data_IF_548843816031
#
_entry.id   IF_548843816031
#
_cell.length_a   1.000
_cell.length_b   1.000
_cell.length_c   1.000
_cell.angle_alpha   90.00
_cell.angle_beta   90.00
_cell.angle_gamma   90.00
#
_symmetry.space_group_name_H-M   'P 1'
#
loop_
_entity.id
_entity.type
_entity.pdbx_description
1 polymer ?
#
# COMPACT_ATOMS: atom_id res chain seq x y z
N UNK A 1 55.62 54.09 -5.94
CA UNK A 1 55.36 53.33 -4.86
C UNK A 1 53.48 53.58 -5.03
N UNK A 2 53.28 54.52 -4.28
CA UNK A 2 51.48 54.76 -4.45
C UNK A 2 50.68 54.21 -4.90
N UNK A 3 51.05 54.58 -6.50
CA UNK A 3 50.59 54.42 -7.65
C UNK A 3 49.95 53.20 -7.74
N UNK A 4 51.35 51.88 -8.03
CA UNK A 4 51.52 50.46 -8.02
C UNK A 4 50.34 49.71 -6.97
N UNK A 5 50.47 50.44 -5.23
CA UNK A 5 49.83 49.67 -4.65
C UNK A 5 48.16 50.23 -4.74
N UNK A 6 47.86 51.42 -5.61
CA UNK A 6 46.15 51.89 -5.44
C UNK A 6 45.62 50.72 -6.99
N UNK A 7 46.72 50.36 -8.05
CA UNK A 7 46.60 49.17 -8.84
C UNK A 7 45.95 48.03 -8.33
N UNK A 8 47.36 47.64 -7.30
CA UNK A 8 47.08 46.29 -6.62
C UNK A 8 45.41 45.93 -5.82
N UNK A 9 45.29 46.94 -5.10
CA UNK A 9 43.98 47.74 -4.34
C UNK A 9 42.98 47.09 -5.01
N UNK A 10 42.77 48.15 -6.03
CA UNK A 10 41.26 47.91 -7.26
C UNK A 10 41.57 46.59 -7.68
N UNK A 11 42.33 45.92 -8.19
CA UNK A 11 42.71 44.61 -8.73
C UNK A 11 42.23 43.26 -7.92
N UNK A 12 42.52 43.61 -6.35
CA UNK A 12 42.03 42.39 -5.06
C UNK A 12 40.46 42.75 -5.29
N UNK A 13 39.94 44.02 -4.83
CA UNK A 13 38.62 44.18 -5.46
C UNK A 13 37.59 43.60 -5.98
N UNK A 14 38.74 43.72 -7.32
CA UNK A 14 37.31 43.24 -8.94
C UNK A 14 37.93 41.44 -8.49
N UNK A 15 38.51 40.90 -8.09
CA UNK A 15 38.39 39.35 -7.88
C UNK A 15 37.42 39.06 -6.81
N UNK A 16 37.10 39.81 -5.89
CA UNK A 16 36.02 39.21 -4.66
C UNK A 16 34.82 39.31 -5.12
N UNK A 17 34.18 40.10 -6.01
CA UNK A 17 33.08 40.69 -6.93
C UNK A 17 32.27 39.35 -7.39
N UNK A 18 33.04 38.14 -7.94
CA UNK A 18 32.49 36.44 -7.93
C UNK A 18 31.83 35.89 -6.86
N UNK A 19 31.61 36.04 -5.72
CA UNK A 19 30.49 34.68 -5.59
C UNK A 19 29.60 35.08 -6.06
N UNK A 20 29.21 33.72 -7.15
CA UNK A 20 27.78 33.39 -7.77
C UNK A 20 27.21 32.22 -6.38
N UNK A 21 27.09 33.14 -5.70
CA UNK A 21 25.68 32.25 -4.64
C UNK A 21 24.81 31.72 -5.37
N UNK A 22 25.02 30.33 -6.14
CA UNK A 22 24.20 29.60 -6.77
C UNK A 22 23.03 29.06 -5.54
N UNK A 23 22.08 29.69 -5.61
CA UNK A 23 20.79 29.61 -4.99
C UNK A 23 20.01 28.20 -5.89
N UNK A 24 20.30 26.90 -5.35
CA UNK A 24 19.33 25.96 -6.49
C UNK A 24 17.97 26.56 -6.41
N UNK A 25 17.30 27.01 -7.44
CA UNK A 25 15.91 26.83 -7.76
C UNK A 25 15.21 26.02 -7.51
N UNK A 26 14.30 26.16 -6.39
CA UNK A 26 13.54 25.40 -5.89
C UNK A 26 12.69 24.84 -7.12
N UNK A 27 12.97 23.56 -6.89
CA UNK A 27 12.02 22.18 -7.61
C UNK A 27 10.88 23.13 -7.74
N UNK A 28 9.78 22.72 -8.62
CA UNK A 28 8.89 23.21 -8.73
C UNK A 28 8.05 22.03 -8.66
N UNK A 29 7.39 21.63 -7.54
CA UNK A 29 6.91 20.38 -7.48
C UNK A 29 5.02 20.33 -8.07
N UNK A 30 5.08 19.62 -9.39
CA UNK A 30 3.73 19.82 -9.66
C UNK A 30 2.56 19.52 -8.67
N UNK A 31 2.09 20.54 -8.32
CA UNK A 31 0.95 20.03 -7.37
C UNK A 31 0.28 19.39 -7.99
N UNK A 32 -0.40 18.04 -7.08
CA UNK A 32 -0.68 17.22 -7.04
C UNK A 32 -2.23 17.48 -6.09
N UNK A 33 -3.57 17.66 -6.99
CA UNK A 33 -4.62 18.07 -6.43
C UNK A 33 -5.58 16.66 -5.75
N UNK A 34 -5.41 16.38 -4.33
CA UNK A 34 -6.05 15.13 -3.67
C UNK A 34 -6.95 15.58 -3.25
N UNK A 35 -7.90 14.73 -3.70
CA UNK A 35 -9.40 14.27 -3.11
C UNK A 35 -9.45 14.33 -1.80
N UNK A 36 -10.58 14.69 -0.69
CA UNK A 36 -10.62 14.14 0.28
C UNK A 36 -11.05 13.06 0.28
N UNK A 37 -10.90 12.34 1.58
CA UNK A 37 -10.94 11.12 2.14
C UNK A 37 -12.18 10.64 2.37
N UNK A 38 -13.50 10.01 1.04
CA UNK A 38 -14.55 9.00 1.78
C UNK A 38 -14.72 7.82 1.36
N UNK A 39 -14.83 7.31 2.33
CA UNK A 39 -15.07 5.57 2.60
C UNK A 39 -16.58 5.40 2.28
N UNK A 40 -16.56 3.77 2.12
CA UNK A 40 -17.37 3.24 1.93
C UNK A 40 -17.05 1.45 2.47
N UNK A 41 -18.11 1.04 2.79
CA UNK A 41 -17.82 -0.14 3.43
C UNK A 41 -18.11 -1.67 2.53
N UNK A 42 -16.87 -2.11 2.02
CA UNK A 42 -16.80 -3.28 1.28
C UNK A 42 -17.18 -4.90 1.89
N UNK A 43 -17.86 -5.15 1.19
CA UNK A 43 -18.49 -6.79 1.70
C UNK A 43 -19.27 -7.86 0.98
N UNK A 44 -18.90 -7.17 -0.35
CA UNK A 44 -19.47 -8.14 -0.99
C UNK A 44 -18.69 -7.56 -2.58
N UNK A 45 -18.46 -8.43 -3.33
CA UNK A 45 -18.12 -7.79 -4.83
C UNK A 45 -18.77 -8.01 -5.67
N UNK A 46 -19.32 -7.51 -7.00
CA UNK A 46 -20.10 -7.90 -7.77
C UNK A 46 -18.79 -8.35 -8.87
N UNK A 47 -18.99 -9.69 -9.49
CA UNK A 47 -18.40 -10.35 -10.33
C UNK A 47 -18.75 -10.72 -11.74
N UNK A 48 -18.16 -10.55 -12.68
CA UNK A 48 -18.08 -10.85 -13.90
C UNK A 48 -17.07 -12.10 -14.36
N UNK A 49 -17.37 -12.79 -15.28
CA UNK A 49 -16.74 -13.79 -15.76
C UNK A 49 -17.07 -13.85 -17.05
N UNK A 50 -16.60 -13.66 -18.00
CA UNK A 50 -16.56 -14.16 -19.68
C UNK A 50 -17.26 -12.86 -19.90
N UNK A 51 -17.80 -11.61 -19.11
CA UNK A 51 -18.58 -10.30 -19.56
C UNK A 51 -20.25 -10.90 -18.93
N UNK A 52 -20.00 -12.18 -18.48
CA UNK A 52 -21.73 -11.81 -17.59
C UNK A 52 -21.32 -12.18 -16.53
N UNK A 53 -22.57 -11.00 -15.86
CA UNK A 53 -22.77 -10.65 -14.09
C UNK A 53 -22.61 -11.82 -13.18
N UNK A 54 -22.35 -12.36 -12.40
CA UNK A 54 -22.33 -13.62 -11.48
C UNK A 54 -23.26 -13.19 -10.14
N UNK A 55 -23.56 -14.00 -9.43
CA UNK A 55 -23.71 -13.21 -8.23
C UNK A 55 -22.52 -12.70 -7.52
N UNK A 56 -23.16 -11.59 -6.75
CA UNK A 56 -21.71 -10.79 -5.21
C UNK A 56 -21.35 -12.20 -4.54
N UNK A 57 -20.11 -11.96 -4.66
CA UNK A 57 -19.08 -12.66 -4.19
C UNK A 57 -19.37 -12.04 -2.78
N UNK A 58 -19.21 -13.00 -1.74
CA UNK A 58 -19.24 -12.43 -0.38
C UNK A 58 -17.54 -12.55 0.36
N UNK A 59 -16.84 -11.92 0.50
CA UNK A 59 -15.91 -11.56 1.14
C UNK A 59 -15.16 -12.35 2.27
N UNK A 60 -14.49 -12.89 3.01
CA UNK A 60 -14.15 -13.53 4.36
C UNK A 60 -13.75 -12.38 5.19
N UNK A 61 -13.97 -10.95 4.91
CA UNK A 61 -13.97 -10.24 5.78
C UNK A 61 -14.03 -9.01 4.91
N UNK A 62 -14.33 -7.53 5.83
CA UNK A 62 -14.85 -6.48 5.55
C UNK A 62 -13.98 -5.35 5.55
N UNK A 63 -13.77 -4.35 5.15
CA UNK A 63 -13.39 -3.45 5.35
C UNK A 63 -13.96 -2.16 4.73
N UNK A 64 -13.63 -0.88 4.99
CA UNK A 64 -13.73 0.20 4.44
C UNK A 64 -12.71 0.71 3.33
N UNK A 65 -13.35 0.95 1.96
CA UNK A 65 -12.48 1.53 1.00
C UNK A 65 -12.80 3.05 0.35
N UNK A 66 -11.95 3.58 -0.21
CA UNK A 66 -11.78 5.08 -0.49
C UNK A 66 -12.63 4.90 -2.09
N UNK A 67 -13.43 5.73 -1.99
CA UNK A 67 -14.42 6.12 -3.23
C UNK A 67 -13.93 6.25 -4.18
N UNK A 68 -12.56 6.65 -4.10
CA UNK A 68 -11.82 7.18 -5.56
C UNK A 68 -11.24 5.72 -6.36
N UNK A 69 -11.38 4.78 -4.82
CA UNK A 69 -10.72 3.13 -5.74
C UNK A 69 -11.91 2.43 -5.89
N UNK A 70 -11.48 1.50 -7.27
CA UNK A 70 -11.95 0.35 -8.26
C UNK A 70 -11.06 -0.90 -7.92
N UNK A 71 -12.02 -1.93 -6.80
CA UNK A 71 -12.01 -3.12 -6.78
C UNK A 71 -12.20 -3.86 -7.76
N UNK A 72 -11.17 -4.81 -7.68
CA UNK A 72 -10.80 -5.83 -8.84
C UNK A 72 -10.63 -7.44 -7.98
N UNK A 73 -11.21 -8.72 -8.41
CA UNK A 73 -11.13 -9.67 -7.63
C UNK A 73 -10.76 -10.61 -8.67
N UNK A 74 -9.82 -10.80 -8.38
CA UNK A 74 -8.76 -11.19 -9.31
C UNK A 74 -8.73 -13.35 -9.46
N UNK A 75 -8.95 -14.07 -8.42
CA UNK A 75 -9.30 -15.21 -8.00
C UNK A 75 -9.48 -15.53 -6.67
N UNK A 76 -11.23 -15.63 -7.07
CA UNK A 76 -11.47 -16.42 -5.31
C UNK A 76 -11.33 -18.15 -5.72
N UNK A 77 -10.53 -18.55 -4.60
CA UNK A 77 -10.38 -19.79 -4.81
C UNK A 77 -11.83 -20.54 -3.32
N UNK A 78 -12.93 -21.28 -4.44
CA UNK A 78 -13.69 -21.52 -3.34
C UNK A 78 -13.79 -23.07 -2.78
N UNK A 79 -14.12 -23.25 -1.83
CA UNK A 79 -14.18 -24.36 -1.15
C UNK A 79 -16.19 -25.03 -1.45
N UNK A 80 -16.33 -25.72 -2.73
CA UNK A 80 -17.54 -25.90 -2.89
C UNK A 80 -17.84 -26.85 -1.66
N UNK A 81 -18.58 -26.59 -0.63
CA UNK A 81 -19.32 -27.14 0.08
C UNK A 81 -20.57 -28.14 -0.66
N UNK A 82 -20.66 -29.50 -0.95
CA UNK A 82 -21.76 -30.20 -1.84
C UNK A 82 -22.56 -30.56 -0.42
N UNK A 83 -23.77 -30.52 -0.72
CA UNK A 83 -24.93 -31.21 0.15
C UNK A 83 -24.87 -32.71 -0.57
N UNK A 84 -25.39 -33.16 0.25
CA UNK A 84 -25.70 -34.84 0.47
C UNK A 84 -25.99 -35.64 -0.90
N UNK A 85 -26.98 -34.51 -1.78
CA UNK A 85 -27.71 -34.57 -3.08
C UNK A 85 -26.54 -34.27 -4.44
N UNK A 86 -25.62 -33.42 -4.24
CA UNK A 86 -24.45 -33.13 -4.93
C UNK A 86 -25.07 -31.33 -5.42
N UNK A 87 -25.74 -30.47 -4.66
CA UNK A 87 -26.08 -29.75 -5.24
C UNK A 87 -25.48 -28.87 -3.99
N UNK A 88 -24.75 -27.81 -4.03
CA UNK A 88 -23.94 -26.00 -4.09
C UNK A 88 -24.85 -26.04 -2.92
N UNK A 89 -24.56 -25.56 -1.61
CA UNK A 89 -24.96 -24.84 -0.35
C UNK A 89 -24.40 -23.04 -0.80
N UNK A 90 -25.54 -22.45 -0.84
CA UNK A 90 -25.02 -21.02 -2.11
C UNK A 90 -24.15 -19.96 -0.48
N UNK A 91 -25.04 -20.64 1.05
CA UNK A 91 -24.81 -19.26 1.88
C UNK A 91 -23.40 -20.10 2.62
N UNK A 92 -22.53 -20.90 2.49
CA UNK A 92 -21.34 -21.60 2.73
C UNK A 92 -20.48 -21.64 2.03
N UNK A 93 -20.34 -20.49 0.89
CA UNK A 93 -19.00 -20.38 -0.17
C UNK A 93 -17.75 -20.10 1.05
N UNK A 94 -16.94 -20.63 1.45
CA UNK A 94 -15.97 -20.15 2.60
C UNK A 94 -14.92 -20.14 1.11
N UNK A 95 -14.06 -19.48 1.02
CA UNK A 95 -13.17 -18.96 0.49
C UNK A 95 -11.90 -19.32 1.36
N UNK A 96 -10.84 -20.06 0.50
CA UNK A 96 -9.68 -20.28 1.46
C UNK A 96 -8.54 -19.30 0.76
N UNK A 97 -8.87 -19.03 -0.77
CA UNK A 97 -7.70 -17.79 -0.79
C UNK A 97 -8.83 -16.74 -2.00
N UNK A 98 -8.14 -15.87 -1.58
CA UNK A 98 -8.80 -14.48 -2.20
C UNK A 98 -7.72 -13.65 -2.83
N UNK A 99 -7.81 -13.18 -3.78
CA UNK A 99 -7.22 -12.02 -4.17
C UNK A 99 -7.56 -10.94 -4.61
N UNK A 100 -7.34 -9.83 -4.02
CA UNK A 100 -8.43 -8.05 -4.08
C UNK A 100 -7.37 -6.91 -4.79
N UNK A 101 -7.07 -6.49 -5.99
CA UNK A 101 -6.77 -5.71 -6.12
C UNK A 101 -7.60 -3.95 -5.87
N UNK A 102 -7.45 -3.36 -5.14
CA UNK A 102 -7.58 -1.88 -4.85
C UNK A 102 -6.80 -0.71 -5.83
N UNK A 103 -7.47 -0.41 -6.79
CA UNK A 103 -6.86 0.29 -8.01
C UNK A 103 -6.92 1.83 -7.59
N UNK A 104 -6.15 2.35 -7.81
CA UNK A 104 -6.72 4.20 -7.94
C UNK A 104 -5.84 4.59 -9.29
N UNK A 105 -6.96 4.36 -10.38
CA UNK A 105 -6.28 4.77 -11.42
C UNK A 105 -5.64 5.89 -11.94
N UNK A 106 -6.45 7.20 -11.10
CA UNK A 106 -6.07 8.68 -11.59
C UNK A 106 -4.57 9.13 -10.56
N UNK A 107 -4.21 7.79 -9.97
CA UNK A 107 -2.53 8.01 -9.67
C UNK A 107 -1.52 6.75 -10.05
N UNK A 108 -2.18 5.48 -10.83
CA UNK A 108 -1.57 4.12 -11.49
C UNK A 108 -1.02 3.65 -9.99
N UNK A 109 -1.87 3.49 -8.88
CA UNK A 109 -1.83 3.41 -7.85
C UNK A 109 -2.70 1.72 -7.84
N UNK A 110 -2.19 0.62 -6.81
CA UNK A 110 -2.75 -0.57 -6.63
C UNK A 110 -2.06 -1.26 -4.94
N UNK A 111 -3.01 -1.43 -4.74
CA UNK A 111 -3.24 -1.92 -3.47
C UNK A 111 -3.60 -3.50 -3.61
N UNK A 112 -2.89 -4.80 -3.05
CA UNK A 112 -2.53 -5.86 -3.32
C UNK A 112 -2.86 -6.82 -2.49
N UNK A 113 -3.88 -7.07 -2.37
CA UNK A 113 -4.46 -8.17 -1.19
C UNK A 113 -4.87 -9.46 -1.23
N UNK A 114 -4.11 -10.11 0.05
CA UNK A 114 -4.44 -12.06 -0.73
C UNK A 114 -4.72 -11.92 0.76
N UNK A 115 -5.54 -12.76 0.78
CA UNK A 115 -6.35 -13.64 2.03
C UNK A 115 -5.82 -15.28 1.76
N UNK A 116 -5.37 -15.63 3.38
CA UNK A 116 -5.71 -17.42 2.96
C UNK A 116 -6.46 -17.45 4.21
N UNK A 117 -7.13 -18.75 4.03
CA UNK A 117 -7.62 -19.33 5.38
C UNK A 117 -6.42 -20.15 6.12
N UNK A 118 -6.36 -20.08 7.00
CA UNK A 118 -5.28 -20.99 8.17
C UNK A 118 -5.91 -21.95 8.35
N UNK A 119 -5.47 -23.17 8.76
CA UNK A 119 -6.09 -24.57 9.42
C UNK A 119 -6.09 -24.19 10.67
N UNK A 120 -5.13 -23.09 11.33
CA UNK A 120 -5.17 -23.26 12.61
C UNK A 120 -4.00 -22.32 13.40
N UNK A 121 -3.89 -21.80 14.25
CA UNK A 121 -2.52 -20.92 14.81
C UNK A 121 -0.87 -21.48 14.40
N UNK A 122 -0.84 -22.78 13.68
CA UNK A 122 0.05 -23.38 13.41
C UNK A 122 0.43 -23.01 12.12
N UNK A 123 -0.27 -22.46 11.12
CA UNK A 123 0.08 -22.50 10.10
C UNK A 123 0.52 -20.87 9.66
N UNK A 124 0.04 -19.67 10.83
CA UNK A 124 0.44 -18.49 11.54
C UNK A 124 1.89 -18.03 11.11
N UNK A 125 2.99 -18.56 11.48
CA UNK A 125 4.27 -18.68 11.59
C UNK A 125 4.40 -18.37 9.86
N UNK A 126 4.65 -19.45 9.25
CA UNK A 126 4.44 -19.61 7.93
C UNK A 126 4.23 -18.41 7.14
N UNK A 127 3.05 -18.44 7.36
CA UNK A 127 2.39 -16.84 6.43
C UNK A 127 3.50 -15.69 6.94
N UNK A 128 3.61 -15.53 8.16
CA UNK A 128 4.45 -14.37 8.46
C UNK A 128 6.00 -14.61 7.75
N UNK A 129 6.41 -15.53 7.83
CA UNK A 129 7.54 -15.47 7.36
C UNK A 129 7.75 -15.62 5.60
N UNK A 130 6.81 -16.23 5.32
CA UNK A 130 5.89 -15.80 3.78
C UNK A 130 6.16 -14.09 3.60
N UNK A 131 5.54 -13.55 4.44
CA UNK A 131 5.16 -11.93 4.23
C UNK A 131 6.55 -11.34 4.21
N UNK A 132 7.40 -11.24 5.24
CA UNK A 132 8.18 -10.91 5.79
C UNK A 132 9.38 -10.74 4.33
N UNK A 133 9.46 -12.26 3.94
CA UNK A 133 10.29 -12.90 2.59
C UNK A 133 10.01 -11.25 1.28
N UNK A 134 8.77 -11.26 1.04
CA UNK A 134 8.56 -10.76 0.15
C UNK A 134 9.15 -8.77 0.55
N UNK A 135 8.74 -8.23 2.18
CA UNK A 135 9.10 -7.33 2.78
C UNK A 135 10.49 -7.01 2.00
N UNK A 136 11.36 -8.22 3.07
CA UNK A 136 12.69 -8.37 2.84
C UNK A 136 13.47 -8.02 1.07
N UNK A 137 12.90 -8.07 0.08
CA UNK A 137 13.12 -7.71 -1.46
C UNK A 137 13.55 -6.62 -1.21
N UNK A 138 13.05 -5.56 -1.19
CA UNK A 138 12.73 -4.36 -0.62
C UNK A 138 13.94 -3.32 0.37
N UNK A 139 14.49 -4.40 0.98
CA UNK A 139 15.56 -3.74 1.80
C UNK A 139 17.13 -3.06 0.74
N UNK A 140 17.17 -3.86 0.01
CA UNK A 140 18.46 -3.48 -0.93
C UNK A 140 18.07 -2.09 -2.00
N UNK A 141 16.98 -1.40 -1.55
CA UNK A 141 16.63 -0.38 -1.87
C UNK A 141 16.16 0.77 -1.24
N UNK A 142 15.62 0.31 -0.12
CA UNK A 142 15.35 0.89 1.40
C UNK A 142 16.30 1.47 2.04
N UNK A 143 15.86 2.70 2.30
CA UNK A 143 16.92 3.82 3.26
C UNK A 143 16.48 3.85 4.37
N UNK A 144 15.50 2.94 4.90
CA UNK A 144 14.82 2.44 6.20
C UNK A 144 13.37 2.08 6.63
N UNK A 145 13.13 1.06 7.75
CA UNK A 145 11.70 0.51 7.60
C UNK A 145 11.48 1.15 9.04
N UNK A 146 10.18 1.62 8.90
CA UNK A 146 9.24 1.70 10.12
C UNK A 146 8.58 0.89 10.32
N UNK A 147 8.36 -0.37 11.33
CA UNK A 147 7.20 -0.97 11.64
C UNK A 147 6.57 -0.19 12.56
N UNK A 148 4.85 -0.73 12.44
CA UNK A 148 4.30 -0.49 13.26
C UNK A 148 3.08 -1.28 13.72
N UNK A 149 2.99 -2.21 15.02
CA UNK A 149 2.06 -3.07 15.29
C UNK A 149 0.73 -2.72 15.41
N UNK A 150 -0.19 -3.39 15.23
CA UNK A 150 -1.68 -2.92 14.92
C UNK A 150 -2.26 -4.48 15.47
N UNK A 151 -3.04 -4.08 16.98
CA UNK A 151 -3.55 -4.67 17.75
C UNK A 151 -5.51 -4.27 18.21
N UNK A 152 -6.31 -4.68 17.52
CA UNK A 152 -7.77 -4.40 18.16
C UNK A 152 -8.47 -6.10 18.41
N UNK A 153 -8.23 -5.96 19.75
CA UNK A 153 -8.55 -7.14 20.61
C UNK A 153 -10.07 -7.34 20.57
N UNK A 154 -11.18 -6.48 20.22
CA UNK A 154 -12.31 -6.35 20.37
C UNK A 154 -12.80 -7.12 19.13
N UNK A 155 -12.59 -6.48 17.41
CA UNK A 155 -12.95 -7.43 16.67
C UNK A 155 -11.44 -8.54 15.79
N UNK A 156 -10.57 -8.87 16.73
CA UNK A 156 -9.36 -10.18 16.55
C UNK A 156 -8.80 -9.92 15.37
N UNK A 157 -8.47 -8.05 15.43
CA UNK A 157 -7.57 -7.74 14.42
C UNK A 157 -6.38 -7.73 14.68
N UNK A 158 -5.06 -8.66 14.52
CA UNK A 158 -3.67 -8.02 15.24
C UNK A 158 -2.74 -8.41 13.46
N UNK A 159 -1.67 -7.77 13.91
CA UNK A 159 -0.81 -7.46 13.09
C UNK A 159 0.48 -6.21 12.68
N UNK A 160 0.93 -6.34 11.66
CA UNK A 160 2.16 -4.98 11.68
C UNK A 160 1.95 -4.24 9.62
N UNK A 161 1.65 -2.86 10.22
CA UNK A 161 1.94 -2.37 9.21
C UNK A 161 3.87 -2.05 9.07
N UNK A 162 4.34 -1.88 8.16
CA UNK A 162 5.71 -1.35 7.35
C UNK A 162 5.50 -0.96 6.46
N UNK A 163 6.13 0.78 6.57
CA UNK A 163 6.45 1.60 5.77
C UNK A 163 7.49 1.59 5.14
N UNK A 164 8.25 1.73 4.00
CA UNK A 164 9.16 1.78 3.62
C UNK A 164 10.15 2.94 2.84
N UNK A 165 10.70 2.99 3.39
CA UNK A 165 11.44 4.72 2.83
C UNK A 165 12.45 4.46 2.04
N UNK A 166 12.60 5.63 0.93
CA UNK A 166 13.33 5.29 0.20
C UNK A 166 13.01 6.00 -1.21
N UNK A 167 13.58 6.83 -2.45
CA UNK A 167 13.05 7.23 -3.49
C UNK A 167 13.07 6.28 -4.53
N UNK A 168 13.94 5.14 -4.78
CA UNK A 168 13.71 4.15 -5.38
C UNK A 168 13.22 2.78 -4.77
N UNK A 169 12.07 3.28 -3.75
CA UNK A 169 11.26 1.90 -2.99
C UNK A 169 9.83 1.67 -4.19
N UNK A 170 9.69 0.55 -4.87
CA UNK A 170 8.65 0.13 -5.53
C UNK A 170 7.38 0.17 -4.40
N UNK A 171 7.44 -0.64 -3.32
CA UNK A 171 6.29 -0.51 -2.53
C UNK A 171 6.66 -0.29 -1.54
N UNK A 172 6.17 0.55 -0.93
CA UNK A 172 5.95 1.94 0.02
C UNK A 172 5.14 1.52 1.35
N UNK A 173 4.40 1.30 1.19
CA UNK A 173 4.13 0.12 2.30
C UNK A 173 3.50 -1.34 2.12
N UNK A 174 3.45 -1.92 3.26
CA UNK A 174 3.00 -3.51 3.39
C UNK A 174 2.72 -3.27 4.89
N UNK A 175 1.74 -4.37 4.33
CA UNK A 175 1.13 -4.89 5.81
C UNK A 175 0.60 -6.67 6.04
N UNK A 176 0.17 -7.03 7.33
CA UNK A 176 -0.47 -8.65 7.14
C UNK A 176 -1.43 -8.19 8.53
N UNK A 177 -2.74 -9.20 8.52
CA UNK A 177 -3.10 -8.80 9.50
C UNK A 177 -4.26 -10.30 9.99
N UNK A 178 -4.04 -10.57 10.60
CA UNK A 178 -5.13 -12.04 11.35
C UNK A 178 -5.46 -12.24 12.24
N UNK A 179 -6.44 -13.19 12.64
CA UNK A 179 -7.69 -13.38 14.00
C UNK A 179 -6.34 -14.22 14.88
N UNK A 180 -5.15 -14.27 14.23
CA UNK A 180 -4.32 -15.46 15.18
C UNK A 180 -4.65 -17.14 14.88
N UNK A 181 -5.37 -17.38 13.72
CA UNK A 181 -6.23 -18.60 13.94
C UNK A 181 -6.77 -19.21 12.56
N UNK A 182 -7.47 -18.38 12.03
CA UNK A 182 -8.23 -18.93 10.84
C UNK A 182 -8.21 -17.53 9.61
N UNK A 183 -7.78 -16.57 9.66
CA UNK A 183 -7.96 -15.84 8.86
C UNK A 183 -6.40 -14.96 8.45
N UNK A 184 -5.89 -14.92 7.78
CA UNK A 184 -4.91 -14.01 7.21
C UNK A 184 -4.80 -13.28 6.00
N UNK A 185 -4.54 -12.00 6.21
CA UNK A 185 -4.61 -11.38 4.95
C UNK A 185 -3.49 -10.21 5.12
N UNK A 186 -2.83 -10.37 3.85
CA UNK A 186 -1.56 -10.09 3.24
C UNK A 186 -1.98 -8.53 2.62
N UNK A 187 -1.29 -7.77 2.62
CA UNK A 187 -1.32 -6.21 1.34
C UNK A 187 -0.10 -5.75 1.29
N UNK A 188 0.06 -4.99 0.11
CA UNK A 188 1.36 -4.72 -0.24
C UNK A 188 0.74 -2.92 -1.63
N UNK A 189 1.26 -2.42 -1.16
CA UNK A 189 0.96 -0.76 -1.98
C UNK A 189 2.13 -0.87 -3.11
N UNK A 190 1.76 -0.69 -4.53
CA UNK A 190 2.70 -0.33 -5.43
C UNK A 190 2.16 0.67 -6.15
N UNK A 191 2.97 1.58 -6.84
CA UNK A 191 2.84 2.84 -7.73
C UNK A 191 3.50 2.23 -8.86
N UNK A 192 2.78 2.57 -10.15
CA UNK A 192 2.85 1.62 -11.14
C UNK A 192 3.57 2.77 -12.17
N UNK A 193 4.84 3.26 -11.69
CA UNK A 193 5.38 4.52 -12.36
C UNK A 193 7.15 4.46 -12.08
N UNK A 194 7.35 4.77 -12.56
CA UNK A 194 9.04 4.95 -12.22
C UNK A 194 9.52 5.22 -10.67
N UNK A 195 10.12 4.80 -9.62
CA UNK A 195 10.25 4.75 -8.46
C UNK A 195 11.15 6.59 -8.17
N UNK A 196 10.31 7.55 -7.81
CA UNK A 196 10.92 9.07 -7.22
C UNK A 196 9.96 9.30 -6.05
N UNK A 197 9.75 8.68 -5.56
CA UNK A 197 8.98 8.80 -4.03
C UNK A 197 9.14 10.08 -3.48
N UNK A 198 10.33 11.05 -3.82
CA UNK A 198 10.59 12.20 -2.92
C UNK A 198 9.19 13.52 -3.75
N UNK A 199 8.98 12.85 -5.04
CA UNK A 199 8.37 13.86 -5.56
C UNK A 199 6.67 13.29 -5.58
N UNK A 200 6.45 12.18 -5.47
CA UNK A 200 5.47 11.19 -5.42
C UNK A 200 4.97 11.40 -3.52
N UNK A 201 5.76 11.74 -3.11
CA UNK A 201 5.74 11.58 -1.87
C UNK A 201 3.92 11.81 -1.10
N UNK A 202 3.08 13.29 -1.48
CA UNK A 202 2.20 13.34 -1.77
C UNK A 202 0.94 12.35 -1.69
N UNK A 203 1.02 11.55 -2.64
CA UNK A 203 0.25 10.56 -3.00
C UNK A 203 0.75 9.61 -2.57
N UNK A 204 1.43 8.93 -2.02
CA UNK A 204 2.07 8.12 -1.05
C UNK A 204 1.23 7.93 0.25
N UNK A 205 1.64 9.32 0.84
CA UNK A 205 1.22 9.69 2.08
C UNK A 205 -0.77 9.33 2.07
N UNK A 206 -1.14 10.12 0.74
CA UNK A 206 -2.86 9.85 0.76
C UNK A 206 -2.95 8.12 0.69
N UNK A 207 -2.62 7.94 0.12
CA UNK A 207 -2.65 6.18 0.03
C UNK A 207 -2.53 5.50 0.52
N UNK A 208 -1.11 5.95 1.63
CA UNK A 208 -1.21 5.50 2.96
C UNK A 208 -2.16 5.21 3.98
N UNK A 209 -2.96 6.56 4.58
CA UNK A 209 -3.97 7.18 4.93
C UNK A 209 -5.00 5.97 4.83
N UNK A 210 -5.01 5.90 3.17
CA UNK A 210 -6.80 4.82 2.91
C UNK A 210 -5.88 3.40 3.71
N UNK A 211 -4.60 2.70 3.71
CA UNK A 211 -4.29 1.64 3.67
C UNK A 211 -4.26 1.71 5.30
N UNK A 212 -4.05 2.74 6.24
CA UNK A 212 -4.25 2.97 7.46
C UNK A 212 -5.72 2.55 8.00
N UNK A 213 -6.83 3.51 7.26
CA UNK A 213 -8.26 3.17 6.96
C UNK A 213 -8.80 1.84 7.14
N UNK A 214 -8.23 1.43 5.83
CA UNK A 214 -8.47 -0.38 5.79
C UNK A 214 -7.84 -0.82 7.19
N UNK A 215 -7.07 -0.85 7.65
CA UNK A 215 -6.73 -2.07 8.62
C UNK A 215 -7.43 -1.60 9.97
N UNK A 216 -8.10 -0.17 10.68
CA UNK A 216 -8.60 0.10 11.29
C UNK A 216 -10.04 -0.41 11.09
N UNK A 217 -10.57 -0.44 9.91
CA UNK A 217 -11.87 -0.82 9.53
C UNK A 217 -12.08 -2.49 9.44
N UNK A 218 -10.70 -2.51 8.85
CA UNK A 218 -11.12 -4.78 8.90
C UNK A 218 -11.75 -5.27 10.26
N UNK A 219 -12.48 -6.00 9.87
CA UNK A 219 -13.41 -7.22 10.42
C UNK A 219 -13.64 -8.45 9.79
N UNK A 220 -13.40 -9.33 10.55
CA UNK A 220 -12.81 -10.94 9.93
C UNK A 220 -14.63 -11.37 10.17
N UNK A 221 -15.10 -12.79 9.14
CA UNK A 221 -16.09 -13.36 8.73
C UNK A 221 -16.34 -14.60 8.95
#
# INVERSE_FOLDING_TARGET
MKRLLIIIATACCLLAACHNDYTPKPYAYLRIDLPEHNYWLVDTLPTSINGQTMPSVVLPFLFEANDSAELTLKKPRQVATFMANGSIKPDRLKYDEVWLDINYPRWNGVVFLTYHRMRGPADLRGEVDSSLRFLEQHYQVATGVEEQGYEDPEHKVYGNVYYLKGSKVASTCQFWLTDSNSHYLRGALYLNVTPNNDSLAPVIDYLQADIEHLVETLRWR
#
